data_IF_099879699743
#
_entry.id   IF_099879699743
#
_cell.length_a   1.000
_cell.length_b   1.000
_cell.length_c   1.000
_cell.angle_alpha   90.00
_cell.angle_beta   90.00
_cell.angle_gamma   90.00
#
_symmetry.space_group_name_H-M   'P 1'
#
loop_
_entity.id
_entity.type
_entity.pdbx_description
1 polymer ?
#
# COMPACT_ATOMS: atom_id res chain seq x y z
N UNK A 1 -71.51 4.14 23.80
CA UNK A 1 -71.34 4.59 22.11
C UNK A 1 -70.14 3.91 21.64
N UNK A 2 -70.03 2.67 20.74
CA UNK A 2 -68.98 2.61 19.82
C UNK A 2 -67.36 1.81 20.33
N UNK A 3 -66.98 1.46 20.15
CA UNK A 3 -66.47 0.69 18.90
C UNK A 3 -65.29 -0.54 19.20
N UNK A 4 -66.03 -1.13 18.05
CA UNK A 4 -64.91 -2.10 17.33
C UNK A 4 -64.31 -3.34 17.58
N UNK A 5 -64.76 -4.74 17.94
CA UNK A 5 -63.96 -5.70 17.42
C UNK A 5 -62.76 -5.86 16.72
N UNK A 6 -61.92 -7.07 17.08
CA UNK A 6 -61.17 -8.08 16.31
C UNK A 6 -59.19 -7.48 16.53
N UNK A 7 -58.48 -8.46 17.01
CA UNK A 7 -57.99 -9.67 15.94
C UNK A 7 -57.04 -10.53 16.80
N UNK A 8 -57.56 -12.01 16.18
CA UNK A 8 -56.59 -13.24 16.96
C UNK A 8 -55.36 -13.54 16.27
N UNK A 9 -54.33 -13.46 16.53
CA UNK A 9 -53.75 -14.69 16.22
C UNK A 9 -52.31 -15.06 16.89
N UNK A 10 -51.44 -15.89 16.81
CA UNK A 10 -50.23 -16.53 17.02
C UNK A 10 -50.31 -17.40 18.58
N UNK A 11 -49.85 -18.31 17.56
CA UNK A 11 -48.40 -18.65 17.56
C UNK A 11 -47.45 -19.03 16.67
N UNK A 12 -46.76 -18.84 16.06
CA UNK A 12 -45.07 -19.43 16.44
C UNK A 12 -45.16 -20.57 15.89
N UNK A 13 -44.82 -21.12 14.44
CA UNK A 13 -43.66 -22.36 14.07
C UNK A 13 -42.85 -21.80 12.56
N UNK A 14 -41.74 -21.28 13.50
CA UNK A 14 -40.59 -21.78 12.33
C UNK A 14 -39.67 -22.09 12.54
N UNK A 15 -39.49 -23.32 11.71
CA UNK A 15 -38.47 -24.38 11.72
C UNK A 15 -37.59 -23.64 11.66
N UNK A 16 -36.14 -24.24 12.80
CA UNK A 16 -34.67 -23.87 12.47
C UNK A 16 -34.45 -24.55 11.15
N UNK A 17 -33.83 -23.50 10.09
CA UNK A 17 -32.92 -24.01 9.42
C UNK A 17 -31.35 -23.34 9.79
N UNK A 18 -30.75 -23.47 10.28
CA UNK A 18 -29.23 -23.62 10.30
C UNK A 18 -28.48 -23.65 9.05
N UNK A 19 -28.27 -22.64 8.69
CA UNK A 19 -26.73 -22.86 7.85
C UNK A 19 -25.50 -21.52 7.61
N UNK A 20 -24.76 -22.14 9.47
CA UNK A 20 -23.66 -21.19 9.32
C UNK A 20 -22.99 -21.67 7.65
N UNK A 21 -22.96 -20.47 6.94
CA UNK A 21 -22.00 -19.94 6.28
C UNK A 21 -20.88 -19.71 6.54
N UNK A 22 -20.12 -20.49 6.84
CA UNK A 22 -18.31 -20.05 7.13
C UNK A 22 -18.05 -19.07 6.38
N UNK A 23 -17.36 -18.16 7.25
CA UNK A 23 -16.63 -17.47 6.21
C UNK A 23 -15.47 -17.59 6.03
N UNK A 24 -15.40 -18.00 4.39
CA UNK A 24 -14.35 -18.13 3.46
C UNK A 24 -13.69 -16.93 3.55
N UNK A 25 -13.04 -16.02 4.39
CA UNK A 25 -11.99 -15.29 4.40
C UNK A 25 -10.90 -16.09 4.10
N UNK A 26 -10.84 -16.81 3.21
CA UNK A 26 -9.41 -16.50 2.54
C UNK A 26 -8.99 -15.11 2.62
N UNK A 27 -8.75 -14.88 3.23
CA UNK A 27 -7.42 -13.34 3.55
C UNK A 27 -6.07 -14.38 3.25
N UNK A 28 -5.98 -14.21 1.53
CA UNK A 28 -4.87 -14.25 1.23
C UNK A 28 -3.84 -13.56 1.30
N UNK A 29 -2.90 -14.12 2.93
CA UNK A 29 -2.11 -13.08 3.68
C UNK A 29 -1.16 -12.63 2.58
N UNK A 30 -1.10 -11.82 2.60
CA UNK A 30 -0.11 -10.85 1.58
C UNK A 30 1.60 -10.72 1.84
N UNK A 31 2.18 -11.83 1.88
CA UNK A 31 3.33 -12.23 2.34
C UNK A 31 4.55 -10.56 1.58
N UNK A 32 4.24 -9.85 2.08
CA UNK A 32 5.22 -8.70 1.52
C UNK A 32 6.49 -9.39 0.73
N UNK A 33 7.05 -9.11 -0.65
CA UNK A 33 8.22 -9.67 -0.68
C UNK A 33 9.59 -9.46 -0.26
N UNK A 34 10.02 -10.48 0.02
CA UNK A 34 11.43 -10.35 0.62
C UNK A 34 12.52 -9.29 0.05
N UNK A 35 12.12 -7.91 0.36
CA UNK A 35 13.33 -7.14 -0.13
C UNK A 35 14.44 -6.72 0.86
N UNK A 36 15.46 -7.16 0.21
CA UNK A 36 16.73 -7.08 0.77
C UNK A 36 17.13 -5.74 -0.20
N UNK A 37 16.78 -4.45 0.75
CA UNK A 37 16.82 -3.11 0.01
C UNK A 37 18.10 -2.58 0.07
N UNK A 38 18.94 -2.06 -0.79
CA UNK A 38 19.31 -0.88 -0.74
C UNK A 38 18.91 0.39 -0.19
N UNK A 39 19.47 1.35 0.58
CA UNK A 39 18.42 2.19 1.65
C UNK A 39 18.46 3.45 0.10
N UNK A 40 17.77 3.77 -0.75
CA UNK A 40 17.71 4.53 -1.35
C UNK A 40 17.28 5.77 -0.44
N UNK A 41 18.41 6.40 -0.27
CA UNK A 41 19.13 7.57 0.36
C UNK A 41 18.44 7.86 1.82
N UNK A 42 19.51 8.41 2.31
CA UNK A 42 19.01 8.46 3.97
C UNK A 42 17.85 8.77 4.53
N UNK A 43 16.87 8.31 4.49
CA UNK A 43 15.63 8.49 5.72
C UNK A 43 15.54 9.62 6.63
N UNK A 44 16.55 9.41 7.51
CA UNK A 44 16.65 10.77 8.40
C UNK A 44 16.72 11.81 8.01
N UNK A 45 17.50 12.28 6.80
CA UNK A 45 17.89 13.46 6.45
C UNK A 45 16.87 13.97 5.55
N UNK A 46 15.71 12.85 4.67
CA UNK A 46 14.82 13.23 4.13
C UNK A 46 13.63 13.53 5.31
N UNK A 47 13.68 13.04 6.28
CA UNK A 47 12.52 12.92 7.34
C UNK A 47 12.90 14.71 8.07
N UNK A 48 13.78 14.89 8.13
CA UNK A 48 14.10 16.07 8.63
C UNK A 48 13.74 17.34 7.58
N UNK A 49 13.98 17.58 6.25
CA UNK A 49 13.54 17.96 5.40
C UNK A 49 12.05 17.78 5.49
N UNK A 50 11.23 17.27 5.58
CA UNK A 50 10.22 16.66 5.32
C UNK A 50 9.18 17.35 6.36
N UNK A 51 9.69 17.04 8.07
CA UNK A 51 9.13 17.84 8.57
C UNK A 51 9.04 19.60 8.56
N UNK A 52 10.06 19.88 7.82
CA UNK A 52 10.19 21.61 7.70
C UNK A 52 9.37 21.82 7.11
N UNK A 53 9.20 21.05 5.70
CA UNK A 53 8.40 21.59 4.79
C UNK A 53 6.89 21.40 5.18
N UNK A 54 6.50 20.07 6.39
CA UNK A 54 5.21 20.44 6.40
C UNK A 54 5.05 21.44 7.30
N UNK A 55 6.10 22.26 8.46
CA UNK A 55 6.17 23.60 9.26
C UNK A 55 5.68 24.54 8.00
N UNK A 56 6.32 24.38 7.37
CA UNK A 56 5.99 25.76 6.30
C UNK A 56 4.75 25.69 5.28
N UNK A 57 4.28 24.36 5.43
CA UNK A 57 3.08 24.04 4.54
C UNK A 57 3.19 23.72 2.98
N UNK A 58 4.56 23.17 2.78
CA UNK A 58 4.94 23.22 1.79
C UNK A 58 3.85 22.22 1.00
N UNK A 59 3.29 22.95 -0.55
CA UNK A 59 2.11 21.60 -1.10
C UNK A 59 2.73 20.13 -1.13
N UNK A 60 3.84 19.84 -1.45
CA UNK A 60 4.30 18.54 -1.62
C UNK A 60 4.34 17.76 0.05
N UNK A 61 4.39 18.28 0.73
CA UNK A 61 4.70 17.44 1.96
C UNK A 61 3.54 17.00 2.78
N UNK A 62 2.16 17.14 2.58
CA UNK A 62 1.11 17.16 3.17
C UNK A 62 0.31 16.02 2.96
N UNK A 63 0.67 15.17 1.52
CA UNK A 63 0.02 13.74 1.28
C UNK A 63 1.08 13.12 0.91
N UNK A 64 0.66 11.95 0.97
CA UNK A 64 1.49 10.35 0.70
C UNK A 64 2.25 10.53 -1.14
N UNK A 65 1.35 10.82 -1.52
CA UNK A 65 1.98 10.74 -3.49
C UNK A 65 2.71 12.21 -3.32
N UNK A 66 2.52 13.40 -2.92
CA UNK A 66 3.76 14.24 -2.90
C UNK A 66 4.94 14.16 -2.44
N UNK A 67 4.47 13.54 -1.24
CA UNK A 67 6.05 12.99 -0.40
C UNK A 67 6.77 12.00 -1.17
N UNK A 68 6.08 10.91 -1.95
CA UNK A 68 6.89 9.88 -2.52
C UNK A 68 7.32 10.40 -4.21
N UNK A 69 6.72 11.44 -4.91
CA UNK A 69 7.08 12.28 -5.62
C UNK A 69 8.72 12.91 -5.40
N UNK A 70 8.44 13.46 -3.69
CA UNK A 70 9.45 14.61 -3.97
C UNK A 70 11.07 13.73 -3.18
N UNK A 71 10.60 12.26 -2.43
CA UNK A 71 11.55 11.36 -2.20
C UNK A 71 12.09 10.78 -3.15
N UNK A 72 11.05 10.07 -4.33
CA UNK A 72 12.16 9.51 -5.50
C UNK A 72 12.67 10.27 -6.70
N UNK A 73 12.15 11.51 -6.76
CA UNK A 73 12.95 12.39 -7.91
C UNK A 73 12.89 11.48 -9.07
N UNK A 74 13.23 12.41 -9.89
CA UNK A 74 12.81 12.52 -11.77
C UNK A 74 13.05 10.89 -11.72
N UNK A 75 14.07 10.40 -11.59
CA UNK A 75 14.48 9.02 -11.97
C UNK A 75 12.86 8.01 -11.49
N UNK A 76 12.26 8.04 -11.01
CA UNK A 76 10.85 7.50 -10.97
C UNK A 76 9.39 7.89 -11.13
N UNK A 77 8.63 7.33 -11.53
CA UNK A 77 7.64 7.63 -11.58
C UNK A 77 6.58 7.01 -10.55
N UNK A 78 5.46 8.21 -9.61
CA UNK A 78 4.78 7.41 -8.98
C UNK A 78 3.83 6.60 -9.53
N UNK A 79 3.44 5.50 -9.09
CA UNK A 79 2.44 4.63 -10.09
C UNK A 79 0.63 4.38 -9.23
N UNK A 80 0.94 4.26 -7.34
CA UNK A 80 0.51 3.23 -6.95
C UNK A 80 0.41 3.97 -5.64
N UNK A 81 -0.92 3.89 -4.33
CA UNK A 81 -0.76 4.01 -3.41
C UNK A 81 -1.35 2.95 -2.87
N UNK A 82 -1.39 2.28 -1.70
CA UNK A 82 -2.20 1.40 -0.98
C UNK A 82 -1.75 1.57 0.64
N UNK A 83 -2.75 1.36 1.12
CA UNK A 83 -3.16 0.72 2.64
C UNK A 83 -2.95 -0.53 3.15
N UNK A 84 -2.05 -0.83 4.34
CA UNK A 84 -1.63 -1.86 5.50
C UNK A 84 -0.89 -1.83 6.19
N UNK A 85 -1.32 -2.89 7.53
CA UNK A 85 -1.12 -2.66 8.80
C UNK A 85 -0.76 -1.23 9.14
N UNK A 86 -1.64 0.09 8.78
CA UNK A 86 -1.90 0.97 9.49
C UNK A 86 -0.83 2.09 8.67
N UNK A 87 0.28 1.47 7.75
CA UNK A 87 0.66 1.94 6.80
C UNK A 87 0.55 3.08 5.98
N UNK A 88 0.42 3.44 4.96
CA UNK A 88 0.36 3.95 3.48
C UNK A 88 1.68 4.10 2.77
N UNK A 89 1.51 2.82 1.94
CA UNK A 89 2.58 2.54 1.07
C UNK A 89 2.71 3.42 -0.19
N UNK A 90 3.46 3.95 -1.00
CA UNK A 90 3.44 4.45 -2.55
C UNK A 90 4.21 3.27 -3.25
N UNK A 91 4.08 3.50 -4.25
CA UNK A 91 4.99 2.46 -5.37
C UNK A 91 5.36 3.48 -6.65
N UNK A 92 6.59 3.65 -7.03
CA UNK A 92 7.16 4.36 -7.67
C UNK A 92 8.10 3.40 -8.89
N UNK A 93 8.32 3.64 -10.08
CA UNK A 93 9.02 2.81 -11.30
C UNK A 93 9.70 3.81 -11.55
N UNK A 94 10.95 3.30 -12.59
CA UNK A 94 12.19 3.87 -12.90
C UNK A 94 12.02 4.35 -14.03
N UNK A 95 11.86 5.63 -14.49
CA UNK A 95 11.41 6.39 -15.86
C UNK A 95 12.42 6.16 -17.07
N UNK A 96 13.44 5.52 -16.29
CA UNK A 96 14.48 5.46 -17.58
C UNK A 96 13.89 3.98 -18.34
N UNK A 97 13.65 3.60 -19.65
CA UNK A 97 13.68 2.82 -20.49
C UNK A 97 14.47 1.55 -20.17
N UNK A 98 14.92 0.43 -20.39
CA UNK A 98 15.25 -0.59 -20.04
C UNK A 98 15.79 -1.06 -18.79
N UNK A 99 16.75 -2.09 -18.49
CA UNK A 99 16.59 -3.84 -18.16
C UNK A 99 17.59 -2.94 -16.51
N UNK A 100 17.45 -3.71 -15.43
CA UNK A 100 16.44 -4.07 -14.97
C UNK A 100 14.96 -2.44 -14.94
N UNK A 101 13.86 -2.66 -14.73
CA UNK A 101 13.31 -1.65 -14.48
C UNK A 101 12.71 -1.88 -13.08
N UNK A 102 13.14 -0.94 -12.29
CA UNK A 102 12.85 -0.47 -11.05
C UNK A 102 11.95 -0.35 -10.27
N UNK A 103 11.86 -1.12 -8.98
CA UNK A 103 10.42 -0.65 -8.13
C UNK A 103 10.95 0.03 -6.75
N UNK A 104 10.73 1.60 -6.28
CA UNK A 104 10.93 1.88 -5.28
C UNK A 104 9.33 1.93 -4.55
N UNK A 105 9.22 1.23 -2.97
CA UNK A 105 8.16 1.73 -2.00
C UNK A 105 8.97 2.19 -1.15
N UNK A 106 7.63 3.01 -0.77
CA UNK A 106 7.76 3.86 0.53
C UNK A 106 6.46 3.38 1.45
N UNK A 107 7.15 3.36 2.86
CA UNK A 107 6.02 2.86 3.59
C UNK A 107 6.06 4.64 4.29
N UNK A 108 5.15 5.07 4.67
CA UNK A 108 4.93 6.30 4.93
C UNK A 108 4.22 5.86 6.48
N UNK A 109 4.45 6.44 7.76
CA UNK A 109 3.63 6.43 8.63
C UNK A 109 3.12 8.31 8.68
N UNK A 110 1.74 7.85 9.06
CA UNK A 110 0.82 9.32 9.56
C UNK A 110 0.90 9.28 11.26
N UNK A 111 1.56 9.97 11.73
CA UNK A 111 1.50 10.44 13.63
C UNK A 111 0.40 11.87 13.55
N UNK A 112 -0.52 12.06 14.29
CA UNK A 112 -1.16 12.92 14.28
C UNK A 112 -1.15 14.02 13.32
N UNK A 113 -1.03 13.53 11.95
CA UNK A 113 -0.99 14.95 10.47
C UNK A 113 0.37 14.46 10.28
N UNK A 114 1.29 14.56 11.07
CA UNK A 114 3.17 14.42 10.89
C UNK A 114 3.47 12.97 10.12
N UNK A 115 3.60 13.71 8.75
CA UNK A 115 3.93 12.61 8.13
C UNK A 115 5.86 11.84 8.74
N UNK A 116 5.90 10.70 7.93
CA UNK A 116 7.18 10.39 7.94
C UNK A 116 6.99 9.32 7.04
N UNK A 117 8.94 9.27 6.35
CA UNK A 117 8.95 7.78 5.78
C UNK A 117 9.79 7.14 6.40
N UNK A 118 9.38 5.81 7.04
CA UNK A 118 9.51 4.85 8.00
C UNK A 118 10.58 4.27 7.35
N UNK A 119 10.03 2.94 5.76
CA UNK A 119 10.91 2.34 5.21
C UNK A 119 10.65 3.12 3.64
N UNK A 120 11.86 2.40 2.99
CA UNK A 120 11.99 2.56 1.31
C UNK A 120 13.24 1.68 0.79
N UNK A 121 12.25 1.32 0.19
CA UNK A 121 12.53 -0.09 -0.32
C UNK A 121 12.65 -0.65 -1.97
N UNK A 122 13.57 -0.95 -2.21
CA UNK A 122 14.22 -0.78 -3.84
C UNK A 122 14.39 -2.11 -4.29
N UNK A 123 13.33 -2.88 -5.24
CA UNK A 123 13.39 -4.13 -5.90
C UNK A 123 13.95 -3.36 -7.55
N UNK A 124 14.17 -4.34 -8.32
CA UNK A 124 14.00 -4.52 -9.69
C UNK A 124 13.37 -5.79 -10.03
N UNK A 125 13.26 -5.52 -11.60
CA UNK A 125 12.52 -6.65 -12.43
C UNK A 125 13.04 -6.87 -13.64
N UNK A 126 13.94 -8.08 -13.67
CA UNK A 126 15.01 -8.75 -14.84
C UNK A 126 13.71 -8.65 -16.14
N UNK A 127 14.09 -9.01 -17.37
CA UNK A 127 14.13 -8.77 -18.32
C UNK A 127 12.87 -10.00 -18.82
N UNK A 128 13.10 -11.23 -18.22
CA UNK A 128 11.97 -12.25 -18.06
C UNK A 128 11.33 -12.82 -17.09
N UNK A 129 11.16 -11.78 -16.44
CA UNK A 129 10.85 -12.06 -14.91
C UNK A 129 9.13 -10.99 -15.24
N UNK A 130 7.89 -11.90 -13.91
CA UNK A 130 7.21 -10.95 -14.40
C UNK A 130 6.99 -10.16 -12.86
N UNK A 131 8.14 -10.43 -11.82
CA UNK A 131 7.50 -9.68 -10.74
C UNK A 131 8.80 -9.31 -10.35
N UNK A 132 8.63 -7.78 -9.53
CA UNK A 132 9.84 -7.12 -9.11
C UNK A 132 9.94 -8.25 -7.79
N UNK A 133 11.92 -7.65 -7.71
CA UNK A 133 12.78 -8.98 -6.66
C UNK A 133 14.06 -8.05 -6.29
N UNK A 134 14.57 -9.25 -5.92
CA UNK A 134 15.76 -8.50 -5.22
C UNK A 134 17.16 -9.74 -5.92
N UNK A 135 16.20 -10.33 -6.97
CA UNK A 135 17.74 -11.49 -7.98
C UNK A 135 18.60 -10.54 -8.65
N UNK A 136 19.70 -11.27 -8.45
CA UNK A 136 20.58 -10.69 -9.73
C UNK A 136 20.22 -11.20 -10.87
N UNK A 137 20.09 -9.86 -11.91
CA UNK A 137 19.80 -10.46 -13.39
C UNK A 137 20.63 -11.03 -14.18
N UNK A 138 20.73 -12.19 -14.22
CA UNK A 138 21.55 -13.15 -15.34
C UNK A 138 21.61 -12.48 -16.68
N UNK A 139 22.93 -12.08 -17.14
CA UNK A 139 23.22 -11.71 -18.91
C UNK A 139 22.12 -12.32 -19.47
N UNK A 140 21.68 -12.43 -20.40
CA UNK A 140 20.12 -13.13 -21.34
C UNK A 140 21.49 -14.14 -21.86
N UNK A 141 21.20 -15.73 -21.95
CA UNK A 141 21.86 -16.71 -21.97
C UNK A 141 21.54 -16.41 -24.05
N UNK A 142 22.51 -16.35 -24.84
CA UNK A 142 22.77 -16.07 -26.36
C UNK A 142 22.20 -17.95 -26.30
N UNK A 143 21.50 -18.03 -26.93
CA UNK A 143 21.14 -19.24 -27.84
C UNK A 143 21.47 -19.60 -28.78
#
# INVERSE_FOLDING_TARGET
>A
MSRLSVLAALPLCFPLMTQAQAAFNAEEKFEPPLVVSYAAQPINRFNQKLLQAQHQQAPWSNNPEGISRHYSGSAFKFVRISHSHGKTLTYNVSTQEGHPQMLLILALDNNAGDWSVEKAVLSWRCQNKVYFGTDNCSPPLDH
#
